data_IF_788757632670
#
_entry.id   IF_788757632670
#
_cell.length_a   1.000
_cell.length_b   1.000
_cell.length_c   1.000
_cell.angle_alpha   90.00
_cell.angle_beta   90.00
_cell.angle_gamma   90.00
#
_symmetry.space_group_name_H-M   'P 1'
#
loop_
_entity.id
_entity.type
_entity.pdbx_description
1 polymer ?
#
# COMPACT_ATOMS: atom_id res chain seq x y z
N UNK A 1 -36.21 -10.51 -39.58
CA UNK A 1 -36.64 -9.70 -40.51
C UNK A 1 -36.68 -8.08 -39.96
N UNK A 2 -35.29 -7.68 -40.18
CA UNK A 2 -35.42 -5.90 -40.46
C UNK A 2 -35.90 -5.13 -39.27
N UNK A 3 -35.12 -4.61 -38.84
CA UNK A 3 -35.71 -3.14 -37.72
C UNK A 3 -35.75 -2.04 -38.80
N UNK A 4 -37.21 -1.72 -38.98
CA UNK A 4 -37.35 -0.52 -39.86
C UNK A 4 -37.92 0.47 -38.90
N UNK A 5 -37.49 1.70 -37.96
CA UNK A 5 -37.24 3.00 -39.12
C UNK A 5 -38.01 3.87 -38.71
N UNK A 6 -38.17 4.62 -37.93
CA UNK A 6 -38.15 6.31 -37.70
C UNK A 6 -37.04 7.38 -37.09
N UNK A 7 -36.42 6.78 -37.59
CA UNK A 7 -35.58 8.21 -37.72
C UNK A 7 -36.04 9.60 -38.55
N UNK A 8 -36.09 10.98 -37.94
CA UNK A 8 -36.88 12.01 -38.27
C UNK A 8 -38.26 12.29 -37.21
N UNK A 9 -37.83 12.77 -36.04
CA UNK A 9 -38.54 13.54 -35.86
C UNK A 9 -37.47 14.20 -34.52
N UNK A 10 -37.45 16.12 -35.16
CA UNK A 10 -37.08 17.35 -34.71
C UNK A 10 -35.47 18.03 -33.91
N UNK A 11 -34.42 17.35 -34.64
CA UNK A 11 -33.35 18.01 -34.72
C UNK A 11 -33.77 19.26 -35.11
N UNK A 12 -34.02 19.87 -34.78
CA UNK A 12 -33.66 21.87 -34.38
C UNK A 12 -32.47 22.12 -33.90
N UNK A 13 -31.95 22.87 -34.87
CA UNK A 13 -30.63 22.98 -34.42
C UNK A 13 -30.51 24.24 -33.26
N UNK A 14 -30.08 23.36 -32.17
CA UNK A 14 -30.61 24.17 -30.67
C UNK A 14 -29.10 25.83 -31.11
N UNK A 15 -30.21 26.73 -31.11
CA UNK A 15 -29.34 27.99 -31.19
C UNK A 15 -28.35 28.37 -30.23
N UNK A 16 -27.18 28.55 -30.28
CA UNK A 16 -26.54 29.57 -29.40
C UNK A 16 -26.98 30.27 -28.32
N UNK A 17 -28.03 30.96 -28.41
CA UNK A 17 -28.80 31.67 -27.70
C UNK A 17 -29.57 30.91 -26.40
N UNK A 18 -30.28 29.88 -26.91
CA UNK A 18 -30.89 28.56 -26.49
C UNK A 18 -30.46 27.91 -25.20
N UNK A 19 -29.00 27.51 -25.95
CA UNK A 19 -27.40 27.03 -25.02
C UNK A 19 -27.64 27.15 -23.73
N UNK A 20 -27.26 29.00 -23.99
CA UNK A 20 -27.15 30.00 -22.54
C UNK A 20 -28.31 29.96 -21.38
N UNK A 21 -29.78 29.63 -22.09
CA UNK A 21 -30.86 29.98 -21.36
C UNK A 21 -31.04 28.45 -20.83
N UNK A 22 -30.47 27.11 -21.25
CA UNK A 22 -30.64 25.61 -21.22
C UNK A 22 -29.87 25.64 -19.91
N UNK A 23 -28.53 26.40 -19.87
CA UNK A 23 -27.83 26.33 -18.85
C UNK A 23 -28.02 27.34 -17.75
N UNK A 24 -28.91 28.50 -18.05
CA UNK A 24 -28.99 29.32 -16.74
C UNK A 24 -28.29 30.42 -16.57
N UNK A 25 -27.44 30.82 -17.87
CA UNK A 25 -26.08 31.50 -18.12
C UNK A 25 -26.20 32.77 -18.78
N UNK A 26 -25.99 33.58 -18.37
CA UNK A 26 -25.89 35.06 -19.41
C UNK A 26 -25.31 34.64 -20.74
N UNK A 27 -25.08 35.79 -21.63
CA UNK A 27 -24.30 35.83 -22.82
C UNK A 27 -23.28 37.08 -22.04
N UNK A 28 -21.76 36.32 -22.32
CA UNK A 28 -20.62 37.28 -21.34
C UNK A 28 -19.90 36.23 -19.84
N UNK A 29 -21.07 35.80 -19.62
CA UNK A 29 -20.80 34.84 -18.20
C UNK A 29 -19.04 33.89 -18.50
N UNK A 30 -18.39 34.28 -17.74
CA UNK A 30 -16.70 33.28 -17.45
C UNK A 30 -17.41 31.86 -18.23
N UNK A 31 -16.21 31.16 -19.16
CA UNK A 31 -16.43 29.74 -19.60
C UNK A 31 -15.88 29.12 -18.02
N UNK A 32 -15.46 29.52 -16.99
CA UNK A 32 -15.97 28.82 -15.60
C UNK A 32 -17.17 28.82 -14.89
N UNK A 33 -18.01 29.76 -15.38
CA UNK A 33 -19.24 29.86 -14.74
C UNK A 33 -20.35 29.15 -15.67
N UNK A 34 -20.01 28.79 -16.86
CA UNK A 34 -20.69 28.38 -17.97
C UNK A 34 -20.77 26.45 -17.44
N UNK A 35 -19.02 26.20 -16.98
CA UNK A 35 -18.52 25.09 -16.68
C UNK A 35 -19.27 24.66 -15.11
N UNK A 36 -19.74 25.98 -13.94
CA UNK A 36 -20.06 25.22 -13.03
C UNK A 36 -21.86 25.38 -12.51
N UNK A 37 -22.18 25.96 -13.93
CA UNK A 37 -23.79 25.43 -14.16
C UNK A 37 -23.98 24.30 -14.88
N UNK A 38 -23.16 23.56 -15.88
CA UNK A 38 -23.11 22.24 -16.32
C UNK A 38 -23.05 21.66 -15.25
N UNK A 39 -22.13 21.38 -14.25
CA UNK A 39 -22.21 20.62 -13.29
C UNK A 39 -23.17 20.42 -12.13
N UNK A 40 -23.73 21.55 -11.67
CA UNK A 40 -24.69 21.77 -11.18
C UNK A 40 -25.81 20.83 -11.35
N UNK A 41 -26.25 21.26 -12.88
CA UNK A 41 -27.20 20.62 -13.82
C UNK A 41 -26.36 19.15 -13.89
N UNK A 42 -26.02 18.77 -14.27
CA UNK A 42 -25.21 17.36 -14.75
C UNK A 42 -25.47 16.69 -12.87
N UNK A 43 -25.14 16.63 -11.91
CA UNK A 43 -25.43 15.97 -11.13
C UNK A 43 -27.05 15.93 -10.84
N UNK A 44 -27.69 16.84 -10.78
CA UNK A 44 -29.26 16.59 -10.33
C UNK A 44 -30.47 15.80 -11.34
N UNK A 45 -29.38 16.18 -12.76
CA UNK A 45 -29.94 15.34 -13.54
C UNK A 45 -29.43 13.95 -14.24
N UNK A 46 -28.60 13.62 -13.36
CA UNK A 46 -27.82 12.55 -13.74
C UNK A 46 -28.64 11.23 -14.16
N UNK A 47 -28.47 10.45 -14.95
CA UNK A 47 -29.39 9.13 -15.18
C UNK A 47 -29.28 8.14 -13.47
N UNK A 48 -27.92 8.35 -13.23
CA UNK A 48 -27.84 7.38 -12.01
C UNK A 48 -28.31 7.69 -10.60
N UNK A 49 -28.51 9.16 -10.51
CA UNK A 49 -28.96 9.96 -9.65
C UNK A 49 -30.67 10.12 -9.52
N UNK A 50 -30.87 10.42 -10.74
CA UNK A 50 -32.53 10.44 -11.07
C UNK A 50 -33.30 9.78 -11.88
N UNK A 51 -33.10 8.81 -12.29
CA UNK A 51 -33.43 7.77 -12.99
C UNK A 51 -33.53 8.25 -14.04
N UNK A 52 -34.13 6.93 -15.47
CA UNK A 52 -34.62 6.80 -16.73
C UNK A 52 -35.46 8.32 -16.97
N UNK A 53 -36.20 8.84 -16.26
CA UNK A 53 -36.73 9.92 -16.86
C UNK A 53 -36.41 11.46 -17.23
N UNK A 54 -34.70 11.03 -16.38
CA UNK A 54 -33.96 13.09 -17.04
C UNK A 54 -33.37 12.55 -17.67
N UNK A 55 -33.11 11.50 -18.89
CA UNK A 55 -31.95 11.16 -19.47
C UNK A 55 -32.08 12.00 -20.47
N UNK A 56 -33.61 12.61 -21.48
CA UNK A 56 -33.56 13.37 -22.18
C UNK A 56 -33.41 14.29 -21.99
N UNK A 57 -33.35 15.07 -20.89
CA UNK A 57 -33.21 16.77 -20.24
C UNK A 57 -31.39 16.45 -19.65
N UNK A 58 -30.73 15.31 -19.46
CA UNK A 58 -29.50 15.59 -19.54
C UNK A 58 -28.74 15.60 -20.71
N UNK A 59 -29.11 14.41 -21.87
CA UNK A 59 -29.07 14.64 -23.16
C UNK A 59 -28.90 16.31 -23.63
N UNK A 60 -29.98 16.73 -23.09
CA UNK A 60 -30.28 18.71 -23.48
C UNK A 60 -29.39 19.32 -23.40
N UNK A 61 -29.12 19.34 -22.04
CA UNK A 61 -28.11 19.62 -21.17
C UNK A 61 -26.64 19.81 -21.70
N UNK A 62 -26.36 18.57 -22.21
CA UNK A 62 -24.84 18.33 -22.58
C UNK A 62 -24.49 18.66 -24.16
N UNK A 63 -25.79 18.74 -24.56
CA UNK A 63 -25.53 19.35 -26.09
C UNK A 63 -25.48 20.60 -26.35
N UNK A 64 -26.02 21.56 -25.31
CA UNK A 64 -25.78 22.99 -25.27
C UNK A 64 -24.74 22.92 -24.83
N UNK A 65 -23.88 22.56 -23.36
CA UNK A 65 -23.01 22.70 -23.01
C UNK A 65 -21.92 22.21 -24.01
N UNK A 66 -21.72 21.23 -24.95
CA UNK A 66 -20.77 20.72 -26.14
C UNK A 66 -21.06 22.02 -27.24
N UNK A 67 -22.09 22.92 -27.72
CA UNK A 67 -22.12 23.84 -28.21
C UNK A 67 -21.52 25.12 -28.02
N UNK A 68 -21.38 25.39 -26.59
CA UNK A 68 -21.23 26.76 -26.20
C UNK A 68 -19.49 26.54 -26.06
N UNK A 69 -18.90 25.21 -26.01
CA UNK A 69 -17.55 24.77 -25.54
C UNK A 69 -17.08 24.68 -27.28
N UNK A 70 -17.64 24.78 -28.26
CA UNK A 70 -17.15 24.79 -29.81
C UNK A 70 -17.29 26.08 -30.17
N UNK A 71 -18.07 26.66 -29.81
CA UNK A 71 -18.27 28.35 -30.49
C UNK A 71 -17.28 29.36 -30.04
N UNK A 72 -17.32 29.68 -31.43
CA UNK A 72 -15.73 31.16 -31.46
C UNK A 72 -15.82 32.25 -30.38
N UNK A 73 -15.55 33.01 -30.10
CA UNK A 73 -15.52 33.95 -29.33
C UNK A 73 -16.12 35.24 -30.07
N UNK A 74 -15.91 34.67 -31.70
CA UNK A 74 -16.09 35.77 -32.55
C UNK A 74 -17.69 36.15 -32.70
N UNK A 75 -18.51 34.64 -32.73
CA UNK A 75 -19.88 33.95 -32.74
C UNK A 75 -20.61 34.47 -31.29
N UNK A 76 -20.35 34.34 -30.15
CA UNK A 76 -20.50 34.88 -28.56
C UNK A 76 -20.82 36.54 -28.52
N UNK A 77 -19.83 37.21 -29.27
CA UNK A 77 -19.73 38.79 -29.90
C UNK A 77 -20.72 39.13 -30.49
N UNK A 78 -21.28 38.52 -31.52
CA UNK A 78 -22.11 38.95 -32.41
C UNK A 78 -23.44 38.55 -32.14
N UNK A 79 -24.09 37.62 -30.93
CA UNK A 79 -25.06 37.68 -30.22
C UNK A 79 -25.38 38.59 -29.26
N UNK A 80 -23.71 38.90 -28.95
CA UNK A 80 -24.19 40.33 -28.06
C UNK A 80 -24.69 41.52 -28.48
N UNK A 81 -23.85 41.56 -29.77
CA UNK A 81 -24.57 42.85 -30.78
C UNK A 81 -25.43 43.01 -30.75
N UNK A 82 -26.25 41.70 -31.29
CA UNK A 82 -27.96 41.28 -31.94
C UNK A 82 -28.91 41.85 -30.76
N UNK A 83 -28.54 40.83 -29.74
CA UNK A 83 -29.56 41.74 -27.95
C UNK A 83 -29.12 43.04 -28.05
N UNK A 84 -28.39 43.66 -28.40
CA UNK A 84 -28.46 45.16 -27.97
C UNK A 84 -28.64 45.98 -29.41
N UNK A 85 -29.08 45.53 -30.20
CA UNK A 85 -29.37 45.94 -31.47
C UNK A 85 -31.58 46.66 -31.34
N UNK A 86 -32.40 45.44 -30.44
CA UNK A 86 -33.29 45.44 -30.41
C UNK A 86 -33.88 46.10 -28.91
N UNK A 87 -33.40 47.36 -28.89
CA UNK A 87 -33.89 48.74 -28.17
C UNK A 87 -34.59 49.82 -28.46
N UNK A 88 -35.64 50.03 -28.92
CA UNK A 88 -36.28 51.32 -29.66
C UNK A 88 -36.22 52.51 -28.67
N UNK A 89 -35.38 53.79 -29.40
CA UNK A 89 -35.36 54.83 -28.82
C UNK A 89 -36.82 55.36 -28.85
N UNK A 90 -37.41 56.27 -28.50
CA UNK A 90 -38.00 57.51 -28.16
C UNK A 90 -38.34 57.63 -27.14
N UNK A 91 -38.22 59.14 -26.30
CA UNK A 91 -37.27 59.87 -26.37
C UNK A 91 -36.92 61.00 -25.54
N UNK A 92 -35.59 62.06 -25.33
CA UNK A 92 -35.15 62.64 -24.22
C UNK A 92 -36.21 63.61 -23.95
N UNK A 93 -36.10 63.77 -22.45
CA UNK A 93 -35.79 65.18 -22.03
C UNK A 93 -36.15 64.93 -19.72
N UNK A 94 -34.69 65.23 -19.12
CA UNK A 94 -34.37 65.84 -18.84
C UNK A 94 -35.08 66.63 -17.33
N UNK A 95 -34.72 66.07 -15.93
CA UNK A 95 -34.52 66.98 -14.96
C UNK A 95 -34.16 66.45 -13.66
N UNK A 96 -33.19 66.96 -12.56
CA UNK A 96 -33.28 66.48 -11.55
C UNK A 96 -31.80 65.34 -11.70
N UNK A 97 -30.51 65.66 -11.42
CA UNK A 97 -29.81 66.34 -10.07
C UNK A 97 -29.21 65.04 -9.34
N UNK A 98 -28.38 65.09 -9.02
CA UNK A 98 -27.10 64.54 -7.68
C UNK A 98 -27.11 63.27 -7.99
N UNK A 99 -25.88 62.99 -8.22
CA UNK A 99 -24.60 62.44 -7.12
C UNK A 99 -23.27 62.57 -7.78
N UNK A 100 -22.50 63.20 -7.57
CA UNK A 100 -20.88 62.84 -7.46
C UNK A 100 -20.37 62.49 -6.26
N UNK A 101 -20.44 61.04 -5.68
CA UNK A 101 -19.52 60.33 -5.14
C UNK A 101 -18.86 59.11 -5.11
N UNK A 102 -17.78 59.66 -5.61
CA UNK A 102 -17.04 58.48 -6.27
C UNK A 102 -16.74 57.88 -5.03
N UNK A 103 -16.87 57.07 -4.62
CA UNK A 103 -16.68 56.18 -3.46
C UNK A 103 -15.23 54.95 -4.19
N UNK A 104 -13.80 55.68 -3.83
CA UNK A 104 -12.59 55.24 -3.60
C UNK A 104 -12.47 53.73 -3.68
N UNK A 105 -12.68 52.57 -4.35
CA UNK A 105 -12.56 51.50 -4.14
C UNK A 105 -11.45 51.03 -3.10
N UNK A 106 -11.26 50.52 -1.69
CA UNK A 106 -10.43 50.20 -0.86
C UNK A 106 -9.14 49.54 -2.07
N UNK A 107 -7.44 49.34 -1.81
CA UNK A 107 -6.47 49.30 -2.03
C UNK A 107 -6.53 47.37 -2.45
N UNK A 108 -6.37 47.18 -4.00
CA UNK A 108 -6.31 45.64 -3.96
C UNK A 108 -5.07 45.23 -2.93
N UNK A 109 -5.10 44.23 -2.24
CA UNK A 109 -3.98 43.89 -1.58
C UNK A 109 -3.38 42.80 -2.74
N UNK A 110 -2.28 42.63 -2.97
CA UNK A 110 -1.50 42.07 -3.67
C UNK A 110 -1.02 40.57 -2.96
N UNK A 111 -1.16 39.26 -4.50
CA UNK A 111 -1.40 38.34 -3.89
C UNK A 111 -1.19 37.55 -3.11
N UNK A 112 -0.69 37.67 -2.06
CA UNK A 112 0.22 37.04 -0.55
C UNK A 112 -0.63 35.87 0.01
N UNK A 113 -2.20 36.68 0.15
CA UNK A 113 -3.66 35.89 0.40
C UNK A 113 -3.80 35.11 -0.62
N UNK A 114 -3.17 35.05 -2.02
CA UNK A 114 -4.36 34.54 -2.69
C UNK A 114 -3.00 33.13 -2.75
N UNK A 115 -1.66 33.35 -2.46
CA UNK A 115 -1.04 32.27 -2.32
C UNK A 115 -1.21 31.51 -1.39
N UNK A 116 -1.25 31.74 0.47
CA UNK A 116 -1.51 31.74 1.14
C UNK A 116 -2.92 30.59 0.91
N UNK A 117 -3.92 31.14 1.11
CA UNK A 117 -5.27 30.18 0.22
C UNK A 117 -4.92 29.53 -0.59
N UNK A 118 -4.13 29.33 -1.55
CA UNK A 118 -3.83 28.33 -2.34
C UNK A 118 -3.05 27.41 -1.73
N UNK A 119 -1.65 27.51 -1.05
CA UNK A 119 -1.57 26.88 0.24
C UNK A 119 -2.28 26.34 0.78
N UNK A 120 -2.98 26.35 1.57
CA UNK A 120 -4.30 25.87 2.70
C UNK A 120 -5.28 25.07 2.13
N UNK A 121 -5.39 25.27 0.68
CA UNK A 121 -6.33 24.65 -0.15
C UNK A 121 -5.66 23.68 -0.64
N UNK A 122 -4.19 23.20 -1.03
CA UNK A 122 -3.60 22.37 -1.47
C UNK A 122 -2.98 21.19 0.04
N UNK A 123 -2.83 22.23 0.96
CA UNK A 123 -2.60 21.17 2.62
C UNK A 123 -3.69 20.57 2.45
N UNK A 124 -5.27 20.97 2.44
CA UNK A 124 -6.31 20.44 2.62
C UNK A 124 -6.69 19.44 1.82
N UNK A 125 -6.47 19.54 0.48
CA UNK A 125 -6.63 18.74 -0.57
C UNK A 125 -5.70 17.70 0.05
N UNK A 126 -4.67 17.67 0.01
CA UNK A 126 -3.50 16.56 0.66
C UNK A 126 -4.24 15.90 1.92
N UNK A 127 -4.26 16.61 2.89
CA UNK A 127 -5.17 15.56 3.96
C UNK A 127 -6.37 15.04 4.04
N UNK A 128 -7.21 15.48 2.68
CA UNK A 128 -8.23 14.86 1.85
C UNK A 128 -8.04 13.80 1.25
N UNK A 129 -7.07 13.83 0.62
CA UNK A 129 -6.47 12.51 -0.24
C UNK A 129 -5.49 11.49 1.13
N UNK A 130 -4.98 11.74 1.59
CA UNK A 130 -4.19 10.83 2.84
C UNK A 130 -5.42 10.29 3.83
N UNK A 131 -6.20 11.07 4.09
CA UNK A 131 -8.13 10.61 4.62
C UNK A 131 -8.71 9.76 4.21
N UNK A 132 -8.75 10.04 2.46
CA UNK A 132 -9.03 9.30 1.25
C UNK A 132 -8.90 7.60 1.49
N UNK A 133 -7.21 7.79 1.20
CA UNK A 133 -6.29 6.26 1.03
C UNK A 133 -6.06 5.64 2.30
N UNK A 134 -6.37 6.26 3.50
CA UNK A 134 -6.51 5.37 5.05
C UNK A 134 -7.81 5.06 4.94
N UNK A 135 -8.47 5.32 4.67
CA UNK A 135 -10.02 5.10 4.42
C UNK A 135 -10.30 4.13 3.63
N UNK A 136 -9.33 3.83 2.77
CA UNK A 136 -9.43 2.90 1.89
C UNK A 136 -8.74 1.92 1.91
N UNK A 137 -7.73 1.93 3.28
CA UNK A 137 -7.16 1.21 3.55
C UNK A 137 -7.79 0.16 5.06
N UNK A 138 -8.84 1.02 5.10
CA UNK A 138 -9.23 0.70 7.04
C UNK A 138 -10.82 0.21 6.92
N UNK A 139 -11.37 0.51 5.52
CA UNK A 139 -12.44 -0.11 4.93
C UNK A 139 -12.41 -1.54 4.67
N UNK A 140 -13.50 -2.37 6.08
CA UNK A 140 -13.40 -3.74 6.29
C UNK A 140 -14.06 -4.11 5.18
N UNK A 141 -13.35 -5.11 3.92
CA UNK A 141 -14.25 -5.84 3.13
C UNK A 141 -15.37 -5.78 3.48
N UNK A 142 -16.14 -5.81 1.95
CA UNK A 142 -17.43 -5.95 1.96
C UNK A 142 -17.75 -7.52 1.48
N UNK A 143 -17.83 -8.20 2.33
CA UNK A 143 -18.10 -9.78 2.09
C UNK A 143 -19.20 -10.27 0.54
N UNK A 144 -18.89 -10.30 -0.83
CA UNK A 144 -19.23 -11.08 -1.88
C UNK A 144 -18.50 -11.67 -2.68
N UNK A 145 -19.35 -12.25 -3.40
CA UNK A 145 -18.76 -13.77 -4.19
C UNK A 145 -17.22 -13.37 -5.09
N UNK A 146 -17.22 -12.11 -5.59
CA UNK A 146 -16.09 -11.55 -6.29
C UNK A 146 -14.77 -10.94 -5.65
N UNK A 147 -14.85 -11.38 -4.59
CA UNK A 147 -13.84 -10.86 -3.21
C UNK A 147 -12.31 -11.78 -3.15
N UNK A 148 -12.96 -13.10 -3.85
CA UNK A 148 -11.66 -14.60 -3.49
C UNK A 148 -10.36 -14.37 -4.06
N UNK A 149 -10.99 -13.91 -6.02
CA UNK A 149 -9.84 -13.80 -6.50
C UNK A 149 -9.25 -12.43 -6.79
N UNK A 150 -10.31 -11.74 -6.05
CA UNK A 150 -9.54 -10.11 -5.61
C UNK A 150 -9.00 -10.26 -4.61
N UNK A 151 -9.19 -10.60 -3.72
CA UNK A 151 -8.35 -11.13 -2.59
C UNK A 151 -6.84 -12.11 -3.13
N UNK A 152 -6.83 -13.09 -3.65
CA UNK A 152 -5.52 -13.49 -4.40
C UNK A 152 -4.99 -13.03 -4.88
N UNK A 153 -5.35 -11.95 -5.28
CA UNK A 153 -4.70 -11.23 -6.60
C UNK A 153 -3.61 -10.19 -5.71
N UNK A 154 -4.73 -9.65 -4.71
CA UNK A 154 -3.80 -8.68 -3.27
C UNK A 154 -2.78 -9.34 -2.56
N UNK A 155 -2.51 -10.74 -2.37
CA UNK A 155 -1.62 -11.39 -1.94
C UNK A 155 -0.69 -11.77 -2.15
N UNK A 156 -0.45 -11.82 -3.60
CA UNK A 156 0.33 -11.59 -4.48
C UNK A 156 1.05 -10.63 -5.03
N UNK A 157 0.74 -9.75 -4.68
CA UNK A 157 0.43 -8.11 -4.95
C UNK A 157 2.35 -7.99 -5.05
N UNK A 158 2.82 -7.31 -5.55
CA UNK A 158 4.65 -7.06 -5.19
C UNK A 158 4.66 -5.81 -4.09
N UNK A 159 3.65 -5.10 -3.45
CA UNK A 159 3.66 -4.15 -2.67
C UNK A 159 3.39 -4.73 -1.45
N UNK A 160 4.07 -4.55 -0.40
CA UNK A 160 3.62 -4.92 1.15
C UNK A 160 3.18 -4.41 1.84
N UNK A 161 2.33 -3.39 1.92
CA UNK A 161 1.33 -2.10 2.64
C UNK A 161 -0.69 -3.12 1.73
N UNK A 162 -0.41 -3.48 0.67
CA UNK A 162 -1.63 -4.36 -0.21
C UNK A 162 -1.59 -5.92 0.42
N UNK A 163 -0.58 -6.32 0.58
CA UNK A 163 -0.62 -7.75 1.28
C UNK A 163 -0.68 -7.34 2.49
N UNK A 164 -0.63 -7.03 3.25
CA UNK A 164 -0.76 -6.46 4.60
C UNK A 164 -2.17 -6.46 5.25
N UNK A 165 -2.96 -5.55 4.02
CA UNK A 165 -3.94 -4.98 4.09
C UNK A 165 -4.92 -6.75 3.57
N UNK A 166 -4.73 -6.98 3.08
CA UNK A 166 -5.15 -8.64 2.30
C UNK A 166 -4.86 -9.90 3.46
N UNK A 167 -4.06 -9.79 4.51
CA UNK A 167 -3.57 -10.54 5.16
C UNK A 167 -4.00 -9.95 6.61
N UNK A 168 -4.65 -9.13 7.05
CA UNK A 168 -5.79 -8.56 7.93
C UNK A 168 -6.86 -8.85 7.21
N UNK A 169 -7.47 -8.88 6.66
CA UNK A 169 -9.14 -9.49 6.11
C UNK A 169 -9.35 -10.87 6.15
N UNK A 170 -8.18 -11.92 5.81
CA UNK A 170 -8.50 -12.98 5.75
C UNK A 170 -8.90 -13.39 6.64
N UNK A 171 -8.79 -13.31 8.32
CA UNK A 171 -10.00 -14.04 9.20
C UNK A 171 -9.48 -15.25 9.50
N UNK A 172 -10.71 -15.79 9.44
CA UNK A 172 -10.80 -17.19 9.32
C UNK A 172 -10.38 -17.74 7.75
N UNK A 173 -10.58 -17.52 6.93
CA UNK A 173 -10.58 -17.78 6.05
C UNK A 173 -8.80 -18.24 5.39
N UNK A 174 -8.04 -18.13 6.61
CA UNK A 174 -6.66 -18.43 6.34
C UNK A 174 -6.37 -19.90 6.89
N UNK A 175 -7.52 -20.08 7.14
CA UNK A 175 -7.23 -22.07 7.16
C UNK A 175 -7.91 -22.46 6.28
N UNK A 176 -8.76 -21.96 5.02
CA UNK A 176 -8.63 -22.90 3.97
C UNK A 176 -7.68 -23.16 3.32
N UNK A 177 -7.82 -24.31 2.53
CA UNK A 177 -6.47 -24.49 1.77
C UNK A 177 -6.19 -24.20 0.63
N UNK A 178 -7.03 -23.44 -0.20
CA UNK A 178 -6.89 -22.73 -1.26
C UNK A 178 -5.99 -21.46 -0.70
N UNK A 179 -6.37 -20.60 0.27
CA UNK A 179 -5.45 -19.70 0.98
C UNK A 179 -4.23 -19.91 1.78
N UNK A 180 -4.38 -21.07 2.71
CA UNK A 180 -2.93 -21.40 3.09
C UNK A 180 -1.98 -21.90 1.89
N UNK A 181 -2.64 -22.67 0.64
CA UNK A 181 -1.29 -22.55 -0.29
C UNK A 181 -0.75 -21.30 -0.97
N UNK A 182 -1.48 -20.11 -0.76
CA UNK A 182 -0.64 -18.66 -1.16
C UNK A 182 -0.45 -18.04 -0.08
N UNK A 183 -0.43 -18.35 0.81
CA UNK A 183 0.84 -17.90 2.22
C UNK A 183 1.70 -18.79 2.09
N UNK A 184 1.92 -20.09 2.01
CA UNK A 184 3.14 -20.32 1.75
C UNK A 184 4.09 -20.00 0.23
N UNK A 185 3.21 -19.50 -0.64
CA UNK A 185 3.45 -18.80 -1.97
C UNK A 185 4.26 -17.70 -1.11
N UNK A 186 3.51 -16.30 -0.62
CA UNK A 186 4.17 -15.56 -0.18
C UNK A 186 5.10 -15.95 0.94
N UNK A 187 5.56 -16.90 1.77
CA UNK A 187 6.00 -17.04 2.56
C UNK A 187 7.29 -17.53 1.46
N UNK A 188 7.58 -18.27 0.52
CA UNK A 188 8.73 -18.57 -0.20
C UNK A 188 8.74 -17.61 -1.01
N UNK A 189 8.60 -16.13 -1.70
CA UNK A 189 8.52 -15.08 -2.74
C UNK A 189 8.86 -14.11 -1.62
N UNK A 190 8.78 -13.37 -0.26
CA UNK A 190 8.39 -12.29 -0.08
C UNK A 190 9.33 -12.63 1.28
N UNK A 191 10.14 -13.48 1.41
CA UNK A 191 10.77 -13.98 2.66
C UNK A 191 11.84 -12.61 3.52
N UNK A 192 12.27 -11.89 2.54
CA UNK A 192 12.76 -10.74 2.97
C UNK A 192 11.96 -9.34 3.54
N UNK A 193 10.61 -9.40 3.40
CA UNK A 193 9.63 -8.19 4.19
C UNK A 193 9.20 -8.70 4.89
N UNK A 194 9.71 -7.82 6.68
CA UNK A 194 9.39 -8.58 7.99
C UNK A 194 8.04 -8.08 7.86
N UNK A 195 7.15 -6.93 7.67
CA UNK A 195 5.90 -6.49 7.97
C UNK A 195 4.93 -7.49 7.66
N UNK A 196 5.75 -8.18 6.12
CA UNK A 196 4.56 -8.90 5.42
C UNK A 196 5.01 -10.55 6.59
N UNK A 197 6.12 -10.59 6.70
CA UNK A 197 6.54 -11.93 7.75
C UNK A 197 6.05 -11.67 8.81
N UNK A 198 5.77 -10.80 9.68
CA UNK A 198 5.13 -10.74 10.60
C UNK A 198 3.58 -10.85 10.47
N UNK A 199 2.51 -10.32 9.35
CA UNK A 199 1.12 -10.73 9.40
C UNK A 199 0.99 -11.60 8.62
N UNK A 200 1.69 -12.97 8.10
CA UNK A 200 1.83 -14.33 7.82
C UNK A 200 1.85 -14.95 9.43
N UNK A 201 2.62 -14.34 10.68
CA UNK A 201 2.82 -14.99 11.63
C UNK A 201 1.60 -14.90 12.32
N UNK A 202 1.07 -13.96 12.58
CA UNK A 202 -0.57 -13.11 12.71
C UNK A 202 -1.20 -13.83 12.81
N UNK A 203 -1.74 -14.82 11.51
CA UNK A 203 -2.90 -15.17 10.80
C UNK A 203 -2.90 -16.82 12.37
N UNK A 204 -4.36 -16.72 12.19
CA UNK A 204 -5.14 -18.02 13.25
C UNK A 204 -5.12 -18.98 12.10
N UNK A 205 -3.73 -19.89 11.81
CA UNK A 205 -3.25 -21.08 12.02
C UNK A 205 -4.02 -22.23 12.91
N UNK A 206 -4.05 -23.43 11.97
CA UNK A 206 -4.25 -24.65 13.19
C UNK A 206 -1.80 -25.08 13.16
N UNK A 207 -1.96 -26.06 13.54
CA UNK A 207 -0.44 -25.92 14.42
C UNK A 207 0.24 -26.73 13.37
N UNK A 208 -0.43 -27.49 12.55
CA UNK A 208 0.16 -28.10 11.78
C UNK A 208 0.61 -27.22 10.60
N UNK A 209 -0.29 -26.38 9.93
CA UNK A 209 -0.28 -25.01 9.47
C UNK A 209 0.91 -24.26 9.91
N UNK A 210 0.92 -24.04 10.90
CA UNK A 210 2.28 -23.24 11.47
C UNK A 210 3.53 -23.87 11.38
N UNK A 211 3.21 -24.95 11.45
CA UNK A 211 4.67 -25.53 11.28
C UNK A 211 5.14 -26.02 9.80
N UNK A 212 4.31 -25.78 8.91
CA UNK A 212 4.78 -25.88 7.71
C UNK A 212 5.26 -24.32 6.94
N UNK A 213 4.40 -23.50 7.53
CA UNK A 213 4.62 -22.01 7.42
C UNK A 213 5.68 -22.13 8.03
N UNK A 214 6.24 -21.92 9.47
CA UNK A 214 7.59 -21.84 9.86
C UNK A 214 8.62 -22.45 9.35
N UNK A 215 8.22 -23.56 8.57
CA UNK A 215 9.44 -24.25 8.01
C UNK A 215 9.84 -23.96 6.50
N UNK A 216 8.52 -23.77 5.84
CA UNK A 216 9.49 -22.49 4.73
C UNK A 216 10.17 -21.54 4.84
N UNK A 217 9.93 -20.64 5.83
CA UNK A 217 10.45 -19.58 6.70
C UNK A 217 12.04 -19.94 6.80
N UNK A 218 12.08 -20.94 7.86
CA UNK A 218 13.64 -20.93 8.29
C UNK A 218 14.28 -21.43 6.44
N UNK A 219 13.97 -22.52 5.76
CA UNK A 219 14.25 -22.64 4.34
C UNK A 219 14.90 -21.19 4.07
N UNK A 220 14.14 -20.23 3.97
CA UNK A 220 14.72 -19.30 3.54
C UNK A 220 15.24 -18.39 4.82
N UNK A 221 16.05 -19.12 5.95
CA UNK A 221 16.47 -18.34 6.73
C UNK A 221 17.83 -17.17 6.16
N UNK A 222 18.49 -17.77 5.22
CA UNK A 222 19.59 -16.47 4.46
C UNK A 222 19.06 -14.77 4.64
N UNK A 223 17.31 -15.31 4.20
CA UNK A 223 16.95 -14.07 3.68
C UNK A 223 16.37 -13.19 4.16
N UNK A 224 16.16 -13.50 5.70
CA UNK A 224 15.38 -13.00 6.69
C UNK A 224 15.95 -11.74 7.55
N UNK A 225 15.47 -11.09 8.00
CA UNK A 225 16.43 -9.64 8.89
C UNK A 225 16.48 -10.73 10.79
N UNK A 226 17.73 -10.24 10.67
CA UNK A 226 17.65 -10.17 12.39
C UNK A 226 16.78 -10.52 13.50
N UNK A 227 15.83 -9.24 13.04
CA UNK A 227 14.91 -8.83 13.76
C UNK A 227 14.47 -10.37 14.18
N UNK A 228 13.34 -10.69 12.94
CA UNK A 228 12.31 -11.21 12.27
C UNK A 228 12.98 -12.78 12.45
N UNK A 229 13.92 -13.10 12.14
CA UNK A 229 14.73 -14.28 12.58
C UNK A 229 14.26 -14.72 14.02
N UNK A 230 14.95 -13.39 14.47
CA UNK A 230 14.93 -14.01 16.76
C UNK A 230 13.38 -14.15 17.03
N UNK A 231 12.12 -13.38 16.41
CA UNK A 231 10.94 -13.73 16.37
C UNK A 231 10.52 -14.92 16.76
N UNK A 232 10.90 -15.76 15.02
CA UNK A 232 10.95 -16.68 14.69
C UNK A 232 11.76 -17.79 15.45
N UNK A 233 12.59 -17.63 16.03
CA UNK A 233 13.41 -18.58 17.00
C UNK A 233 12.56 -18.76 18.59
N UNK A 234 12.09 -17.47 18.60
CA UNK A 234 11.16 -17.78 19.81
C UNK A 234 9.89 -18.38 19.65
N UNK A 235 9.49 -18.51 18.45
CA UNK A 235 8.35 -19.04 18.72
C UNK A 235 8.40 -20.94 18.16
N UNK A 236 9.86 -21.30 17.56
CA UNK A 236 10.31 -22.48 17.25
C UNK A 236 10.28 -23.03 19.01
N UNK A 237 10.86 -21.88 19.75
CA UNK A 237 11.45 -22.83 21.29
C UNK A 237 10.31 -23.48 22.01
N UNK A 238 8.79 -23.24 21.25
CA UNK A 238 7.70 -23.90 21.85
C UNK A 238 6.97 -24.89 20.75
N UNK A 239 7.79 -25.39 19.63
CA UNK A 239 7.35 -26.51 18.97
C UNK A 239 7.93 -27.54 19.12
N UNK A 240 7.24 -28.54 19.57
CA UNK A 240 7.98 -29.87 19.25
C UNK A 240 8.25 -30.37 17.86
N UNK A 241 9.38 -31.26 18.14
CA UNK A 241 10.47 -31.57 17.15
C UNK A 241 11.69 -30.02 16.23
N UNK A 242 12.23 -29.26 17.23
CA UNK A 242 12.39 -28.06 17.18
C UNK A 242 13.79 -28.60 15.93
N UNK A 243 14.64 -29.57 16.33
CA UNK A 243 15.73 -29.78 15.88
C UNK A 243 16.18 -28.88 14.52
N UNK A 244 15.47 -29.62 13.67
CA UNK A 244 15.57 -29.92 12.20
C UNK A 244 15.26 -27.99 12.01
N UNK A 245 13.97 -27.61 12.49
CA UNK A 245 13.97 -26.27 12.00
C UNK A 245 15.29 -25.41 12.09
N UNK A 246 15.68 -25.62 13.76
CA UNK A 246 16.92 -24.68 14.58
C UNK A 246 18.33 -25.09 13.20
N UNK A 247 17.89 -26.65 12.69
CA UNK A 247 19.39 -26.54 11.46
C UNK A 247 19.41 -25.66 10.14
N UNK A 248 18.16 -25.38 9.96
CA UNK A 248 17.88 -24.50 8.69
C UNK A 248 17.97 -22.86 9.26
N UNK A 249 17.17 -22.68 10.46
CA UNK A 249 18.47 -21.32 10.82
C UNK A 249 19.75 -20.93 10.85
N UNK A 250 20.41 -22.11 11.30
CA UNK A 250 21.62 -21.91 11.56
C UNK A 250 22.64 -21.76 10.22
N UNK A 251 21.57 -21.56 9.10
CA UNK A 251 22.53 -20.96 8.02
C UNK A 251 22.41 -19.28 7.91
N UNK A 252 21.68 -18.65 8.59
CA UNK A 252 21.78 -16.95 8.84
C UNK A 252 23.29 -16.64 8.97
N UNK A 253 23.29 -15.43 8.28
CA UNK A 253 24.24 -14.90 8.24
C UNK A 253 24.44 -14.16 9.86
N UNK A 254 23.80 -13.43 10.35
CA UNK A 254 23.74 -12.82 11.79
C UNK A 254 24.42 -13.64 12.96
N UNK A 255 25.65 -12.91 13.52
CA UNK A 255 26.19 -13.54 14.63
C UNK A 255 25.17 -13.92 15.95
N UNK A 256 24.06 -13.11 15.93
CA UNK A 256 23.00 -13.08 16.77
C UNK A 256 22.29 -14.45 16.76
N UNK A 257 21.40 -14.55 15.66
CA UNK A 257 20.73 -15.56 15.43
C UNK A 257 21.56 -16.81 15.64
N UNK A 258 22.65 -16.89 15.26
CA UNK A 258 23.40 -18.62 15.27
C UNK A 258 23.47 -18.27 16.77
N UNK A 259 24.13 -17.53 17.62
CA UNK A 259 24.39 -17.65 19.33
C UNK A 259 23.01 -18.06 19.84
N UNK A 260 21.74 -17.42 19.45
CA UNK A 260 20.57 -17.63 20.20
C UNK A 260 20.05 -18.88 19.57
N UNK A 261 20.38 -19.62 17.78
CA UNK A 261 20.19 -20.84 17.70
C UNK A 261 20.61 -22.07 18.60
N UNK A 262 21.93 -21.55 18.49
CA UNK A 262 22.46 -22.60 19.36
C UNK A 262 22.62 -22.66 20.97
N UNK A 263 22.37 -21.65 21.14
CA UNK A 263 21.39 -22.04 22.74
C UNK A 263 20.34 -22.79 23.33
N UNK A 264 19.36 -22.22 22.24
CA UNK A 264 18.09 -23.03 22.66
C UNK A 264 18.40 -24.67 21.46
N UNK A 265 19.43 -24.87 21.36
CA UNK A 265 19.80 -26.27 20.51
C UNK A 265 19.26 -27.54 22.03
N UNK A 266 18.49 -27.90 22.03
CA UNK A 266 17.90 -29.19 23.36
C UNK A 266 18.42 -30.40 22.64
N UNK A 267 18.74 -30.74 21.80
CA UNK A 267 19.08 -32.14 21.59
C UNK A 267 19.89 -33.12 21.89
N UNK A 268 20.22 -34.24 22.32
CA UNK A 268 21.14 -35.41 21.94
C UNK A 268 21.92 -35.14 20.96
N UNK A 269 21.33 -34.64 19.96
CA UNK A 269 22.04 -35.06 18.25
C UNK A 269 22.72 -32.96 18.04
N UNK A 270 23.99 -33.81 17.26
CA UNK A 270 24.32 -32.09 16.96
C UNK A 270 23.89 -31.80 15.60
N UNK A 271 24.19 -30.29 15.47
CA UNK A 271 23.92 -29.50 14.04
C UNK A 271 25.19 -30.68 12.93
N UNK A 272 24.25 -30.64 11.88
CA UNK A 272 24.89 -31.05 10.47
C UNK A 272 26.66 -31.29 10.72
N UNK A 273 27.63 -31.83 9.95
CA UNK A 273 29.15 -32.05 10.02
C UNK A 273 29.48 -30.68 9.33
N UNK A 274 28.78 -30.71 8.11
CA UNK A 274 29.05 -29.45 7.25
C UNK A 274 28.92 -27.86 8.18
N UNK A 275 27.61 -28.09 8.53
CA UNK A 275 27.35 -26.65 9.61
C UNK A 275 27.78 -26.59 10.53
N UNK A 276 28.44 -27.33 11.62
CA UNK A 276 29.99 -27.86 12.32
C UNK A 276 31.13 -26.96 11.69
N UNK A 277 31.01 -27.60 10.98
CA UNK A 277 32.78 -26.92 9.88
C UNK A 277 32.62 -25.36 9.81
N UNK A 278 31.59 -24.68 9.06
CA UNK A 278 31.56 -23.94 9.20
C UNK A 278 31.65 -22.77 10.09
N UNK A 279 30.00 -23.31 11.02
CA UNK A 279 30.92 -22.66 12.25
C UNK A 279 31.88 -22.49 13.08
N UNK A 280 32.74 -23.73 13.11
CA UNK A 280 33.80 -23.57 14.04
C UNK A 280 34.83 -22.76 13.25
N UNK A 281 35.26 -22.65 11.88
CA UNK A 281 35.84 -21.63 10.90
C UNK A 281 35.78 -20.36 10.68
N UNK A 282 34.62 -20.00 11.70
CA UNK A 282 33.94 -18.68 12.07
C UNK A 282 35.49 -18.28 13.50
N UNK A 283 35.58 -16.33 13.77
CA UNK A 283 35.97 -16.11 14.91
C UNK A 283 35.73 -15.58 15.71
N UNK A 284 34.15 -15.04 15.81
CA UNK A 284 33.48 -14.78 16.51
C UNK A 284 32.85 -15.39 17.90
N UNK A 285 33.06 -14.86 18.63
CA UNK A 285 32.89 -15.37 20.25
C UNK A 285 31.44 -15.58 20.66
N UNK A 286 30.48 -14.61 20.24
CA UNK A 286 29.00 -14.82 20.41
C UNK A 286 28.82 -16.53 19.60
N UNK A 287 29.16 -16.68 18.80
CA UNK A 287 28.84 -18.35 17.98
C UNK A 287 30.04 -18.99 18.75
N UNK A 288 31.30 -19.20 18.63
CA UNK A 288 32.16 -20.09 18.90
C UNK A 288 31.77 -20.56 20.24
N UNK A 289 31.75 -19.24 21.37
CA UNK A 289 31.10 -19.67 22.86
C UNK A 289 30.09 -20.82 23.05
N UNK A 290 28.68 -21.02 22.89
CA UNK A 290 27.44 -21.51 22.82
C UNK A 290 28.19 -22.98 22.13
N UNK A 291 28.84 -22.92 20.88
CA UNK A 291 28.97 -24.06 19.80
C UNK A 291 30.17 -24.91 20.65
N UNK A 292 30.94 -24.36 21.11
CA UNK A 292 32.43 -24.75 21.97
C UNK A 292 31.50 -25.31 23.94
N UNK A 293 30.09 -24.71 23.94
CA UNK A 293 29.53 -25.57 25.13
C UNK A 293 28.92 -26.55 24.87
N UNK A 294 28.32 -27.23 23.70
CA UNK A 294 27.54 -27.65 23.19
C UNK A 294 28.98 -29.20 22.39
N UNK A 295 29.81 -28.68 22.42
CA UNK A 295 30.58 -29.86 21.93
C UNK A 295 31.18 -30.00 23.40
N UNK A 296 31.69 -29.45 24.54
CA UNK A 296 31.69 -30.29 25.69
C UNK A 296 30.56 -30.71 26.41
N UNK A 297 29.46 -30.66 26.32
CA UNK A 297 28.30 -31.35 26.57
C UNK A 297 28.15 -32.82 26.13
N UNK A 298 28.52 -32.63 24.61
CA UNK A 298 28.25 -34.01 24.09
C UNK A 298 29.45 -34.82 23.16
N UNK A 299 30.87 -34.08 23.56
CA UNK A 299 31.82 -34.72 23.25
C UNK A 299 32.12 -34.18 21.56
N UNK A 300 33.20 -33.80 22.01
CA UNK A 300 33.93 -32.76 20.81
C UNK A 300 34.14 -34.19 19.22
N UNK A 301 33.61 -34.16 18.14
CA UNK A 301 34.09 -35.07 17.04
C UNK A 301 35.75 -35.13 17.08
N UNK A 302 36.19 -36.62 16.23
CA UNK A 302 37.53 -36.77 16.56
C UNK A 302 38.44 -35.52 15.00
N UNK A 303 37.82 -34.69 14.50
CA UNK A 303 38.05 -34.32 13.12
C UNK A 303 38.16 -32.28 13.45
N UNK A 304 37.56 -32.28 14.56
CA UNK A 304 36.94 -30.83 15.20
C UNK A 304 38.39 -30.62 16.26
N UNK A 305 39.22 -31.93 16.65
CA UNK A 305 40.02 -31.42 17.68
C UNK A 305 41.47 -30.55 17.60
N UNK A 306 41.67 -30.92 15.82
CA UNK A 306 43.01 -29.93 15.58
C UNK A 306 42.58 -28.73 15.56
N UNK A 307 41.38 -27.74 15.09
CA UNK A 307 40.60 -26.76 15.38
C UNK A 307 40.56 -26.34 16.64
N UNK A 308 39.91 -26.93 17.59
CA UNK A 308 39.87 -26.75 18.71
C UNK A 308 40.95 -26.63 19.73
N UNK A 309 42.10 -27.33 19.77
CA UNK A 309 43.63 -26.85 20.08
C UNK A 309 44.63 -25.64 19.95
N UNK A 310 44.08 -25.27 18.42
CA UNK A 310 44.28 -23.91 17.62
C UNK A 310 43.60 -22.56 18.43
N UNK A 311 42.28 -22.83 19.04
CA UNK A 311 41.20 -21.73 19.37
C UNK A 311 41.72 -21.57 20.87
N UNK A 312 42.03 -22.71 21.93
CA UNK A 312 42.74 -22.43 23.10
C UNK A 312 44.15 -21.70 23.25
N UNK A 313 45.06 -21.98 22.18
CA UNK A 313 45.99 -21.51 22.18
C UNK A 313 46.56 -19.70 21.45
N UNK A 314 45.50 -19.51 20.71
CA UNK A 314 45.63 -18.26 19.77
C UNK A 314 44.30 -17.85 19.66
N UNK A 315 43.33 -17.72 20.17
CA UNK A 315 42.08 -17.26 19.76
C UNK A 315 42.02 -15.87 20.55
N UNK A 316 41.74 -14.57 20.09
CA UNK A 316 41.82 -13.25 20.89
C UNK A 316 40.85 -13.58 22.17
N UNK A 317 39.86 -13.44 21.87
CA UNK A 317 38.93 -13.85 22.73
C UNK A 317 39.31 -14.24 24.33
N UNK A 318 39.32 -14.37 25.57
CA UNK A 318 39.72 -15.11 26.46
C UNK A 318 38.56 -16.09 26.53
N UNK A 319 37.18 -16.16 27.05
CA UNK A 319 36.42 -17.03 26.74
C UNK A 319 36.61 -18.23 25.81
N UNK A 320 36.76 -18.29 24.36
CA UNK A 320 36.62 -18.63 23.69
C UNK A 320 38.16 -20.01 24.05
N UNK A 321 39.13 -18.80 24.60
CA UNK A 321 40.61 -19.80 25.16
C UNK A 321 39.71 -20.88 26.05
N UNK A 322 39.29 -20.18 27.15
CA UNK A 322 38.91 -21.30 28.56
C UNK A 322 37.92 -22.21 27.87
N UNK A 323 37.09 -22.09 27.29
CA UNK A 323 36.11 -23.35 26.70
C UNK A 323 36.47 -24.44 26.17
N UNK A 324 37.55 -24.03 24.89
CA UNK A 324 38.38 -24.75 23.99
C UNK A 324 38.94 -25.55 24.71
N UNK A 325 40.29 -24.96 25.86
CA UNK A 325 40.89 -25.33 26.60
C UNK A 325 40.15 -26.53 27.78
N UNK A 326 39.26 -26.60 27.86
CA UNK A 326 38.34 -27.39 28.72
C UNK A 326 38.11 -28.70 27.99
N UNK A 327 37.84 -28.58 26.79
CA UNK A 327 37.64 -29.69 25.78
C UNK A 327 38.60 -30.81 26.35
N UNK A 328 39.84 -29.77 25.40
CA UNK A 328 40.82 -30.10 24.84
C UNK A 328 41.43 -31.32 26.74
N UNK A 329 41.43 -30.46 27.47
CA UNK A 329 41.74 -30.90 29.00
C UNK A 329 41.13 -32.17 29.41
N UNK A 330 39.72 -32.17 29.08
CA UNK A 330 38.53 -33.84 29.33
C UNK A 330 39.40 -34.71 28.15
N UNK A 331 39.22 -34.58 26.92
CA UNK A 331 40.29 -35.40 25.93
C UNK A 331 40.94 -35.86 26.24
N UNK A 332 42.21 -35.08 26.75
CA UNK A 332 43.75 -36.05 27.29
C UNK A 332 43.85 -36.40 28.74
N UNK A 333 42.51 -36.34 29.38
CA UNK A 333 42.04 -37.23 30.65
C UNK A 333 41.18 -39.24 30.25
N UNK A 334 40.63 -38.91 28.98
CA UNK A 334 39.60 -40.16 28.26
C UNK A 334 41.21 -41.23 27.95
#
# INVERSE_FOLDING_TARGET
MKWKGSWSDMGLPLGLAESFDILGVKPGDNPGEIRSAFRRLALTCHPDVAGSKHVARFERIARAYSLLRKASPEEIEELLQKSSGKAERKPRSSFWRKKSDRKKSPPVQKPADSLRVRELLLEKALVEAEIAVTRLFNCPFRSGEGDLSTLKLRLLGSLPGVRLLALASLGKKAEEKEFFAILLEIARRWASDDETVEGLLLQNLREEQKYALVDILCSNAALLSEKTALELLHRIRRLPEKDDLLQKMLFHPASSVLSRTLGAWGSSSFPDELTLLRLLKREEEEILVPLLRLLRLRGAPPWSRGRIKALSSGHSAAAVRVWAGSIVRVENLL
#
